data_IF_326124676757
#
_entry.id   IF_326124676757
#
_cell.length_a   1.000
_cell.length_b   1.000
_cell.length_c   1.000
_cell.angle_alpha   90.00
_cell.angle_beta   90.00
_cell.angle_gamma   90.00
#
_symmetry.space_group_name_H-M   'P 1'
#
loop_
_entity.id
_entity.type
_entity.pdbx_description
1 polymer ?
#
# COMPACT_ATOMS: atom_id res chain seq x y z
N UNK A 1 8.09 1.48 -46.61
CA UNK A 1 7.10 2.32 -46.39
C UNK A 1 7.75 3.76 -45.54
N UNK A 2 8.36 4.80 -45.12
CA UNK A 2 8.83 5.56 -44.75
C UNK A 2 8.12 6.59 -43.85
N UNK A 3 7.78 6.23 -42.57
CA UNK A 3 7.73 7.05 -41.86
C UNK A 3 8.27 8.01 -41.26
N UNK A 4 7.84 9.68 -41.76
CA UNK A 4 8.06 10.86 -41.96
C UNK A 4 8.94 11.10 -40.64
N UNK A 5 10.18 11.35 -40.16
CA UNK A 5 11.07 11.94 -39.40
C UNK A 5 10.00 12.65 -38.27
N UNK A 6 9.24 13.59 -38.54
CA UNK A 6 8.32 14.87 -38.19
C UNK A 6 7.08 13.71 -37.63
N UNK A 7 6.92 12.86 -38.53
CA UNK A 7 5.61 12.17 -37.37
C UNK A 7 6.13 10.85 -36.12
N UNK A 8 7.67 10.46 -36.25
CA UNK A 8 8.25 9.51 -35.25
C UNK A 8 8.34 10.89 -34.16
N UNK A 9 9.03 12.02 -34.40
CA UNK A 9 9.03 13.28 -33.17
C UNK A 9 8.00 13.51 -32.47
N UNK A 10 7.11 13.82 -32.90
CA UNK A 10 5.73 13.75 -32.92
C UNK A 10 5.27 12.87 -31.80
N UNK A 11 4.57 11.33 -32.25
CA UNK A 11 4.87 10.08 -31.29
C UNK A 11 5.54 10.58 -30.20
N UNK A 12 6.90 10.58 -30.18
CA UNK A 12 7.63 11.07 -29.12
C UNK A 12 7.75 11.44 -28.15
N UNK A 13 7.35 12.62 -28.16
CA UNK A 13 6.95 14.14 -27.56
C UNK A 13 5.82 14.05 -27.28
N UNK A 14 4.86 12.78 -27.92
CA UNK A 14 3.12 12.79 -26.89
C UNK A 14 2.92 11.80 -25.79
N UNK A 15 3.98 11.17 -26.19
CA UNK A 15 4.79 9.87 -24.97
C UNK A 15 5.13 9.96 -23.95
N UNK A 16 6.39 11.26 -23.99
CA UNK A 16 6.97 11.83 -23.39
C UNK A 16 5.92 12.71 -22.22
N UNK A 17 4.93 13.41 -22.51
CA UNK A 17 4.12 13.91 -21.93
C UNK A 17 3.38 13.49 -20.89
N UNK A 18 3.28 11.70 -21.05
CA UNK A 18 2.30 11.14 -20.32
C UNK A 18 3.23 11.06 -18.66
N UNK A 19 2.93 11.66 -17.77
CA UNK A 19 3.03 11.75 -16.68
C UNK A 19 2.78 10.55 -15.61
N UNK A 20 3.35 9.55 -16.01
CA UNK A 20 2.07 8.25 -15.17
C UNK A 20 2.46 8.77 -13.76
N UNK A 21 1.63 8.91 -12.84
CA UNK A 21 1.53 9.34 -11.64
C UNK A 21 0.81 7.77 -11.15
N UNK A 22 2.21 7.50 -9.83
CA UNK A 22 1.70 5.39 -8.97
C UNK A 22 0.56 5.89 -8.29
N UNK A 23 -0.24 5.16 -8.70
CA UNK A 23 -1.69 4.92 -7.89
C UNK A 23 -1.68 4.39 -6.57
N UNK A 24 -1.70 4.94 -5.63
CA UNK A 24 -1.67 4.08 -3.85
C UNK A 24 -2.73 2.67 -3.87
N UNK A 25 -2.45 2.17 -3.61
CA UNK A 25 -2.75 0.69 -3.23
C UNK A 25 -3.85 0.34 -2.79
N UNK A 26 -5.28 1.18 -3.05
CA UNK A 26 -6.35 1.43 -1.91
C UNK A 26 -6.80 0.19 -1.27
N UNK A 27 -6.36 -0.73 -1.06
CA UNK A 27 -6.72 -2.09 -0.30
C UNK A 27 -5.98 -2.11 0.73
N UNK A 28 -4.43 -1.49 0.66
CA UNK A 28 -3.31 -1.47 1.68
C UNK A 28 -3.74 -0.50 2.34
N UNK A 29 -4.33 1.11 1.82
CA UNK A 29 -4.60 1.76 2.91
C UNK A 29 -6.01 2.19 3.78
N UNK A 30 -6.42 0.75 3.08
CA UNK A 30 -7.72 0.92 4.32
C UNK A 30 -7.33 -0.23 5.13
N UNK A 31 -6.48 -1.05 5.15
CA UNK A 31 -6.06 -1.67 6.26
C UNK A 31 -4.88 -1.44 7.01
N UNK A 32 -4.06 -0.19 6.90
CA UNK A 32 -3.15 -0.11 7.82
C UNK A 32 -3.23 1.22 7.99
N UNK A 33 -2.77 1.44 9.16
CA UNK A 33 -2.97 3.31 9.81
C UNK A 33 -1.45 3.36 9.65
N UNK A 34 -0.74 4.70 9.68
CA UNK A 34 -0.01 5.04 9.78
C UNK A 34 -0.15 6.91 10.88
N UNK A 35 0.87 6.28 11.55
CA UNK A 35 1.02 7.64 12.19
C UNK A 35 1.62 8.49 11.93
N UNK A 36 2.07 9.89 12.61
CA UNK A 36 2.68 10.79 12.14
C UNK A 36 4.50 10.74 12.22
N UNK A 37 5.00 10.01 13.20
CA UNK A 37 5.99 9.28 13.56
C UNK A 37 6.57 8.53 12.61
N UNK A 38 5.59 8.07 11.36
CA UNK A 38 6.42 6.95 10.39
C UNK A 38 5.84 5.69 10.92
N UNK A 39 5.11 5.02 11.70
CA UNK A 39 5.02 3.83 12.70
C UNK A 39 3.82 3.54 11.81
N UNK A 40 3.67 2.24 11.05
CA UNK A 40 2.59 1.56 10.71
C UNK A 40 1.64 0.61 11.38
N UNK A 41 0.51 0.64 11.34
CA UNK A 41 -0.06 -0.10 12.38
C UNK A 41 -1.24 -1.04 11.42
N UNK A 42 -1.50 -2.97 12.06
CA UNK A 42 -2.55 -3.54 11.35
C UNK A 42 -3.44 -3.69 12.12
N UNK A 43 -4.22 -3.91 12.21
CA UNK A 43 -5.45 -4.97 13.37
C UNK A 43 -5.23 -6.41 13.04
N UNK A 44 -5.28 -6.86 14.38
CA UNK A 44 -4.62 -8.31 14.68
C UNK A 44 -6.30 -9.36 14.01
N UNK A 45 -5.57 -10.40 13.36
CA UNK A 45 -6.91 -11.02 12.68
C UNK A 45 -7.52 -12.10 13.71
N UNK A 46 -8.59 -12.49 13.65
CA UNK A 46 -9.46 -13.18 14.41
C UNK A 46 -10.07 -13.15 15.64
N UNK A 47 -10.14 -11.24 15.59
CA UNK A 47 -10.77 -10.84 17.08
C UNK A 47 -11.91 -10.66 16.75
N UNK A 48 -12.42 -10.67 15.64
CA UNK A 48 -13.52 -10.66 15.51
C UNK A 48 -14.50 -11.62 15.65
N UNK A 49 -13.97 -12.77 14.89
CA UNK A 49 -14.49 -14.59 14.87
C UNK A 49 -13.59 -15.08 15.86
N UNK A 50 -14.56 -16.00 16.55
CA UNK A 50 -13.84 -17.05 17.00
C UNK A 50 -13.21 -16.37 19.00
N UNK A 51 -14.12 -15.68 18.78
CA UNK A 51 -13.60 -14.56 20.37
C UNK A 51 -14.55 -15.72 21.71
N UNK A 52 -15.17 -16.31 21.60
CA UNK A 52 -15.51 -17.14 22.68
C UNK A 52 -14.88 -18.12 22.77
N UNK A 53 -14.14 -18.81 21.64
CA UNK A 53 -12.80 -20.08 22.24
C UNK A 53 -11.40 -19.16 22.58
N UNK A 54 -11.45 -18.16 23.00
CA UNK A 54 -10.17 -17.38 23.50
C UNK A 54 -10.67 -17.02 24.81
N UNK A 55 -9.61 -16.97 25.74
CA UNK A 55 -9.46 -16.43 27.18
C UNK A 55 -9.46 -14.65 27.20
N UNK A 56 -9.79 -14.21 28.14
CA UNK A 56 -10.07 -12.99 28.14
C UNK A 56 -8.75 -12.11 28.24
N UNK A 57 -8.06 -12.65 28.86
CA UNK A 57 -6.47 -12.30 28.52
C UNK A 57 -5.74 -11.82 27.00
N UNK A 58 -5.97 -13.01 26.32
CA UNK A 58 -5.84 -13.04 24.70
C UNK A 58 -6.42 -12.27 23.93
N UNK A 59 -7.67 -11.98 24.35
CA UNK A 59 -8.92 -10.82 23.83
C UNK A 59 -8.15 -9.35 24.30
N UNK A 60 -7.64 -9.02 25.11
CA UNK A 60 -7.53 -7.86 25.91
C UNK A 60 -5.85 -7.07 25.07
N UNK A 61 -5.16 -8.74 24.67
CA UNK A 61 -3.60 -8.49 24.39
C UNK A 61 -3.98 -7.51 22.57
N UNK A 62 -4.84 -7.99 22.41
CA UNK A 62 -5.25 -7.98 20.67
C UNK A 62 -5.96 -6.68 20.39
N UNK A 63 -5.09 -6.21 19.43
CA UNK A 63 -5.93 -4.64 18.82
C UNK A 63 -5.13 -4.26 17.67
N UNK A 64 -4.38 -3.48 17.95
CA UNK A 64 -3.55 -3.60 16.62
C UNK A 64 -2.00 -3.67 16.76
N UNK A 65 -1.61 -4.54 16.42
CA UNK A 65 0.07 -4.86 15.94
C UNK A 65 0.92 -3.68 15.09
N UNK A 66 2.38 -3.33 15.82
CA UNK A 66 2.95 -2.81 15.19
C UNK A 66 3.58 -3.36 13.53
N UNK A 67 3.72 -3.28 12.11
CA UNK A 67 4.22 -3.91 11.21
C UNK A 67 5.73 -3.98 11.58
N UNK A 68 6.11 -5.22 11.43
CA UNK A 68 7.31 -5.73 11.26
C UNK A 68 8.39 -4.41 9.75
N UNK A 69 9.89 -4.48 10.36
CA UNK A 69 10.93 -3.46 9.44
C UNK A 69 10.53 -4.36 7.83
N UNK A 70 10.57 -5.62 7.39
CA UNK A 70 10.42 -6.05 6.18
C UNK A 70 8.86 -5.64 5.59
N UNK A 71 7.94 -5.60 6.65
CA UNK A 71 6.30 -5.56 5.37
C UNK A 71 6.31 -3.88 5.24
N UNK A 72 7.20 -3.09 6.28
CA UNK A 72 7.33 -1.99 5.98
C UNK A 72 8.26 -0.98 4.57
N UNK A 73 9.41 -2.11 4.52
CA UNK A 73 10.30 -1.24 3.50
C UNK A 73 9.03 -2.07 2.23
N UNK A 74 8.31 -2.94 2.45
CA UNK A 74 7.23 -3.32 1.01
C UNK A 74 6.20 -2.01 1.13
N UNK A 75 5.68 -1.62 2.49
CA UNK A 75 4.30 -0.62 2.18
C UNK A 75 5.33 0.79 1.56
N UNK A 76 6.33 0.99 1.61
CA UNK A 76 7.19 2.26 1.60
C UNK A 76 7.32 1.86 -0.65
N UNK A 77 6.58 0.97 -0.89
CA UNK A 77 7.15 0.76 -2.34
C UNK A 77 5.60 0.87 -3.42
N UNK A 78 4.19 0.62 -2.41
CA UNK A 78 3.12 0.27 -3.13
C UNK A 78 2.30 1.10 -2.55
N UNK A 79 2.43 1.56 -1.29
CA UNK A 79 1.55 2.91 -0.73
C UNK A 79 2.01 3.99 -0.88
N UNK A 80 3.42 4.31 -0.32
CA UNK A 80 4.06 5.53 -0.67
C UNK A 80 4.78 5.33 -1.81
#
# INVERSE_FOLDING_TARGET
MNISKNLLLFIVNCMSKVKIKEKTKKSCAKRIKITKNGVATSGVPFKRHLASRKSKRRLQKRGREKISKSRMNLLKRIVF
#
